data_IF_847296017874
#
_entry.id   IF_847296017874
#
_cell.length_a   1.000
_cell.length_b   1.000
_cell.length_c   1.000
_cell.angle_alpha   90.00
_cell.angle_beta   90.00
_cell.angle_gamma   90.00
#
_symmetry.space_group_name_H-M   'P 1'
#
loop_
_entity.id
_entity.type
_entity.pdbx_description
1 polymer ?
#
# COMPACT_ATOMS: atom_id res chain seq x y z
N UNK A 1 11.77 -87.64 52.48
CA UNK A 1 12.56 -86.68 51.30
C UNK A 1 11.24 -86.86 49.78
N UNK A 2 10.42 -86.68 49.71
CA UNK A 2 9.79 -86.60 48.32
C UNK A 2 8.58 -85.49 48.27
N UNK A 3 8.11 -84.89 49.24
CA UNK A 3 7.18 -83.84 49.42
C UNK A 3 7.93 -82.47 49.27
N UNK A 4 9.12 -82.39 49.70
CA UNK A 4 9.82 -81.35 50.24
C UNK A 4 10.50 -80.67 48.77
N UNK A 5 10.41 -81.55 47.72
CA UNK A 5 11.50 -80.95 46.49
C UNK A 5 10.14 -80.36 45.87
N UNK A 6 8.72 -81.45 45.93
CA UNK A 6 7.51 -80.16 44.89
C UNK A 6 7.33 -79.04 45.67
N UNK A 7 7.02 -78.80 46.91
CA UNK A 7 6.41 -77.46 47.32
C UNK A 7 8.16 -76.47 46.96
N UNK A 8 9.00 -76.93 46.67
CA UNK A 8 10.46 -75.95 46.34
C UNK A 8 9.95 -75.74 44.90
N UNK A 9 9.38 -76.78 43.73
CA UNK A 9 9.02 -76.28 42.70
C UNK A 9 7.85 -75.38 42.11
N UNK A 10 6.95 -75.69 43.17
CA UNK A 10 6.03 -74.25 43.22
C UNK A 10 6.47 -73.23 43.88
N UNK A 11 6.96 -72.89 44.54
CA UNK A 11 7.55 -71.30 44.95
C UNK A 11 8.65 -70.80 43.41
N UNK A 12 9.61 -71.96 42.90
CA UNK A 12 9.83 -71.05 41.72
C UNK A 12 9.34 -70.64 40.56
N UNK A 13 8.13 -71.19 40.48
CA UNK A 13 7.05 -71.12 39.16
C UNK A 13 6.01 -69.87 39.72
N UNK A 14 6.00 -69.42 40.96
CA UNK A 14 5.47 -67.99 41.38
C UNK A 14 6.44 -66.80 40.90
N UNK A 15 7.39 -66.95 40.63
CA UNK A 15 8.22 -66.18 41.18
C UNK A 15 8.35 -65.21 38.71
N UNK A 16 7.88 -65.76 38.23
CA UNK A 16 7.66 -65.33 36.89
C UNK A 16 6.31 -64.16 37.35
N UNK A 17 5.26 -63.99 37.86
CA UNK A 17 4.14 -63.60 37.61
C UNK A 17 4.26 -61.78 38.34
N UNK A 18 4.99 -61.37 38.61
CA UNK A 18 5.34 -60.13 38.99
C UNK A 18 6.07 -59.17 38.64
N UNK A 19 6.20 -59.21 37.02
CA UNK A 19 6.06 -58.27 36.50
C UNK A 19 5.69 -57.36 36.21
N UNK A 20 5.49 -56.17 36.77
CA UNK A 20 4.21 -54.94 36.30
C UNK A 20 4.42 -54.81 34.84
N UNK A 21 3.29 -55.54 34.16
CA UNK A 21 3.59 -54.96 32.52
C UNK A 21 3.77 -52.82 32.36
N UNK A 22 4.63 -53.01 31.80
CA UNK A 22 4.48 -51.28 31.39
C UNK A 22 3.24 -50.72 31.14
N UNK A 23 2.83 -49.39 31.72
CA UNK A 23 1.69 -48.50 30.69
C UNK A 23 1.81 -48.27 29.17
N UNK A 24 0.88 -48.61 28.24
CA UNK A 24 1.13 -48.21 26.89
C UNK A 24 1.57 -46.62 26.28
N UNK A 25 2.84 -47.10 25.32
CA UNK A 25 3.31 -45.82 24.99
C UNK A 25 2.63 -45.39 24.63
N UNK A 26 2.92 -43.55 25.36
CA UNK A 26 2.09 -42.26 24.55
C UNK A 26 2.61 -42.23 23.52
N UNK A 27 1.07 -41.71 22.45
CA UNK A 27 1.11 -41.10 21.03
C UNK A 27 1.09 -39.37 21.26
N UNK A 28 2.04 -39.14 20.43
CA UNK A 28 2.03 -38.20 19.57
C UNK A 28 0.85 -37.17 19.75
N UNK A 29 0.28 -35.87 20.45
CA UNK A 29 -0.84 -35.55 19.82
C UNK A 29 -0.80 -34.78 18.66
N UNK A 30 -2.47 -34.60 17.93
CA UNK A 30 -2.47 -34.28 16.63
C UNK A 30 -1.79 -33.34 16.44
N UNK A 31 -0.87 -32.73 15.41
CA UNK A 31 -0.44 -31.09 15.58
C UNK A 31 -2.11 -29.93 14.94
N UNK A 32 -1.66 -29.24 15.64
CA UNK A 32 -2.42 -27.88 14.93
C UNK A 32 -2.31 -27.94 13.22
N UNK A 33 -3.62 -27.55 12.62
CA UNK A 33 -3.11 -26.98 10.85
C UNK A 33 -3.07 -25.52 11.33
N UNK A 34 -1.42 -25.27 10.89
CA UNK A 34 -1.34 -23.65 11.00
C UNK A 34 -1.47 -23.14 9.71
N UNK A 35 -1.96 -22.28 9.88
CA UNK A 35 -2.80 -20.79 8.69
C UNK A 35 -1.80 -19.87 8.37
N UNK A 36 -1.66 -19.43 6.95
CA UNK A 36 -1.13 -18.09 6.69
C UNK A 36 -2.22 -17.54 5.92
N UNK A 37 -2.75 -16.28 6.28
CA UNK A 37 -3.54 -15.26 6.02
C UNK A 37 -2.80 -13.62 5.26
N UNK A 38 -2.96 -13.30 4.12
CA UNK A 38 -2.51 -12.28 3.83
C UNK A 38 -3.84 -11.25 4.34
N UNK A 39 -3.46 -10.09 5.08
CA UNK A 39 -4.85 -8.77 5.05
C UNK A 39 -4.19 -7.73 4.01
N UNK A 40 -4.84 -6.75 3.31
CA UNK A 40 -4.71 -5.45 2.72
C UNK A 40 -4.99 -4.26 3.28
N UNK A 41 -4.35 -3.53 4.33
CA UNK A 41 -4.39 -2.32 4.64
C UNK A 41 -4.38 -1.13 3.83
N UNK A 42 -5.63 -0.40 3.60
CA UNK A 42 -6.05 0.90 3.03
C UNK A 42 -5.66 1.98 3.50
N UNK A 43 -4.98 3.12 3.26
CA UNK A 43 -4.66 4.29 3.41
C UNK A 43 -4.96 5.62 2.83
N UNK A 44 -5.29 6.29 3.35
CA UNK A 44 -5.94 7.46 2.67
C UNK A 44 -5.60 8.85 3.12
N UNK A 45 -5.66 9.88 2.83
CA UNK A 45 -5.51 11.15 2.99
C UNK A 45 -6.52 12.25 2.25
N UNK A 46 -6.74 13.34 2.73
CA UNK A 46 -7.84 14.72 2.43
C UNK A 46 -7.08 14.59 0.75
N UNK A 47 -8.36 14.89 -0.28
CA UNK A 47 -8.27 15.07 -1.26
C UNK A 47 -8.41 16.55 -1.35
N UNK A 48 -7.63 17.66 -2.10
CA UNK A 48 -8.49 19.31 -2.52
C UNK A 48 -8.71 18.87 -3.84
N UNK A 49 -9.53 19.75 -4.31
CA UNK A 49 -9.42 20.04 -6.05
C UNK A 49 -8.77 21.31 -6.36
N UNK A 50 -8.11 21.16 -7.80
CA UNK A 50 -7.29 22.10 -8.06
C UNK A 50 -7.31 23.34 -7.81
N UNK A 51 -6.67 24.43 -6.93
CA UNK A 51 -6.74 25.69 -6.68
C UNK A 51 -6.23 26.54 -8.65
N UNK A 52 -7.77 26.76 -8.82
CA UNK A 52 -7.65 28.18 -10.33
C UNK A 52 -7.28 29.04 -9.94
N UNK A 53 -6.97 29.79 -10.07
CA UNK A 53 -7.18 31.41 -10.41
C UNK A 53 -7.01 32.13 -11.69
N UNK A 54 -8.46 32.43 -12.51
CA UNK A 54 -7.93 32.52 -13.69
C UNK A 54 -8.86 33.91 -14.02
N UNK A 55 -8.34 34.82 -14.75
CA UNK A 55 -8.84 36.29 -15.18
C UNK A 55 -9.20 36.92 -16.74
N UNK A 56 -9.78 36.85 -17.16
CA UNK A 56 -10.20 37.31 -18.55
C UNK A 56 -10.03 39.01 -18.98
N UNK A 57 -9.50 39.88 -19.08
CA UNK A 57 -9.53 41.24 -19.51
C UNK A 57 -10.29 41.22 -20.47
N UNK A 58 -11.43 42.75 -20.81
CA UNK A 58 -12.21 42.95 -21.48
C UNK A 58 -12.10 43.72 -22.55
N UNK A 59 -10.40 44.16 -22.41
CA UNK A 59 -9.85 45.20 -23.50
C UNK A 59 -9.64 44.27 -25.22
N UNK A 60 -9.64 42.72 -24.89
CA UNK A 60 -9.70 42.35 -26.57
C UNK A 60 -10.73 40.95 -26.15
N UNK A 61 -11.86 40.95 -27.24
CA UNK A 61 -12.57 39.42 -27.13
C UNK A 61 -11.68 38.43 -27.91
N UNK A 62 -11.63 37.31 -27.22
CA UNK A 62 -11.46 35.95 -27.91
C UNK A 62 -12.61 35.52 -28.18
N UNK A 63 -12.44 35.46 -29.97
CA UNK A 63 -13.31 34.97 -30.99
C UNK A 63 -12.69 33.47 -31.41
N UNK A 64 -13.74 32.97 -31.67
CA UNK A 64 -13.58 31.66 -32.73
C UNK A 64 -12.70 32.00 -33.62
N UNK A 65 -11.72 30.55 -33.97
CA UNK A 65 -11.52 30.33 -35.19
C UNK A 65 -10.06 31.50 -35.06
N UNK A 66 -9.68 32.82 -34.43
CA UNK A 66 -8.46 33.21 -34.02
C UNK A 66 -6.84 32.27 -33.97
N UNK A 67 -6.01 32.89 -34.34
CA UNK A 67 -4.91 32.04 -34.14
C UNK A 67 -4.48 32.41 -32.78
N UNK A 68 -3.30 31.31 -32.24
CA UNK A 68 -2.42 30.99 -31.30
C UNK A 68 -1.09 30.72 -31.52
N UNK A 69 -0.27 31.50 -31.28
CA UNK A 69 1.30 31.07 -31.21
C UNK A 69 1.67 30.65 -29.63
N UNK A 70 2.04 29.51 -29.25
CA UNK A 70 2.54 29.16 -28.15
C UNK A 70 4.15 29.23 -27.59
N UNK A 71 4.32 30.35 -26.94
CA UNK A 71 5.83 30.36 -26.38
C UNK A 71 5.87 29.48 -25.59
N UNK A 72 7.24 28.84 -25.20
CA UNK A 72 7.47 28.14 -23.84
C UNK A 72 9.29 28.48 -23.41
N UNK A 73 9.31 29.43 -24.08
CA UNK A 73 10.94 30.43 -24.05
C UNK A 73 11.18 30.16 -22.03
N UNK A 74 9.87 30.52 -21.41
CA UNK A 74 9.94 30.81 -19.89
C UNK A 74 9.94 29.57 -18.58
N UNK A 75 9.60 28.26 -19.65
CA UNK A 75 9.34 26.75 -19.19
C UNK A 75 10.04 25.66 -19.54
N UNK A 76 10.58 24.93 -18.79
CA UNK A 76 10.77 23.68 -20.05
C UNK A 76 9.77 22.81 -20.18
N UNK A 77 9.24 22.85 -21.39
CA UNK A 77 7.61 21.69 -22.20
C UNK A 77 8.62 21.15 -23.06
N UNK A 78 7.77 19.62 -22.43
CA UNK A 78 7.63 18.79 -23.83
C UNK A 78 7.08 18.30 -24.46
N UNK A 79 7.74 18.00 -25.79
CA UNK A 79 6.85 18.36 -27.00
C UNK A 79 5.44 17.21 -26.84
N UNK A 80 5.41 16.65 -25.46
CA UNK A 80 3.88 15.68 -25.94
C UNK A 80 2.83 16.49 -24.73
N UNK A 81 3.65 17.18 -23.82
CA UNK A 81 2.41 18.43 -23.45
C UNK A 81 2.45 19.58 -24.25
N UNK A 82 3.51 20.11 -24.96
CA UNK A 82 2.84 20.96 -26.17
C UNK A 82 1.61 20.68 -26.89
N UNK A 83 2.00 19.30 -27.67
CA UNK A 83 0.82 18.75 -28.47
C UNK A 83 -0.23 18.77 -27.73
N UNK A 84 -0.05 18.44 -26.43
CA UNK A 84 -1.58 18.56 -25.82
C UNK A 84 -2.18 19.68 -25.49
N UNK A 85 -1.32 20.43 -24.83
CA UNK A 85 -2.34 22.23 -24.81
C UNK A 85 -2.74 23.02 -26.42
N UNK A 86 -1.81 22.54 -27.55
CA UNK A 86 -2.13 22.59 -28.62
C UNK A 86 -3.38 22.24 -29.33
N UNK A 87 -3.83 20.91 -28.73
CA UNK A 87 -5.34 19.62 -29.06
C UNK A 87 -5.94 20.94 -28.13
N UNK A 88 -6.03 21.24 -26.93
CA UNK A 88 -7.30 21.71 -25.89
C UNK A 88 -7.37 23.31 -26.52
N UNK A 89 -6.67 24.28 -27.01
CA UNK A 89 -6.10 25.61 -27.58
C UNK A 89 -7.89 24.94 -28.84
N UNK A 90 -6.88 23.99 -30.19
CA UNK A 90 -8.17 24.36 -31.29
C UNK A 90 -9.45 23.34 -30.26
N UNK A 91 -9.60 22.44 -29.50
CA UNK A 91 -11.46 22.21 -28.79
C UNK A 91 -12.01 23.31 -28.66
N UNK A 92 -10.90 24.28 -27.81
CA UNK A 92 -11.52 25.69 -27.76
C UNK A 92 -11.69 26.30 -28.98
N UNK A 93 -11.66 25.86 -30.01
CA UNK A 93 -11.73 26.32 -31.67
C UNK A 93 -10.79 27.91 -31.52
N UNK A 94 -9.31 27.71 -31.07
CA UNK A 94 -8.44 28.61 -31.07
C UNK A 94 -7.52 28.26 -32.09
N UNK A 95 -6.86 28.32 -33.04
CA UNK A 95 -6.39 27.44 -33.98
C UNK A 95 -4.51 27.81 -33.28
N UNK A 96 -3.88 26.93 -33.23
CA UNK A 96 -2.46 26.46 -33.42
C UNK A 96 -1.51 26.66 -34.47
N UNK A 97 -0.71 28.12 -34.37
CA UNK A 97 0.31 28.50 -35.27
C UNK A 97 1.56 28.59 -35.16
N UNK A 98 2.37 28.06 -36.00
CA UNK A 98 3.58 28.59 -35.73
C UNK A 98 4.13 29.97 -36.45
N UNK A 99 3.32 30.86 -37.20
CA UNK A 99 3.78 31.51 -38.13
C UNK A 99 3.90 32.95 -36.55
N UNK A 100 4.45 33.90 -37.29
CA UNK A 100 4.11 34.87 -36.63
C UNK A 100 3.37 36.38 -36.88
N UNK A 101 2.82 36.03 -37.79
CA UNK A 101 1.01 36.64 -37.79
C UNK A 101 -0.05 36.35 -37.04
N UNK A 102 0.35 35.42 -35.74
CA UNK A 102 -0.75 35.29 -35.01
C UNK A 102 -1.64 36.22 -34.36
N UNK A 103 -2.84 35.86 -34.08
CA UNK A 103 -3.91 36.87 -32.81
C UNK A 103 -3.36 37.14 -31.67
N UNK A 104 -2.85 35.94 -31.60
CA UNK A 104 -2.88 35.73 -29.32
C UNK A 104 -1.55 35.28 -29.52
N UNK A 105 -0.44 35.32 -28.59
CA UNK A 105 0.77 34.51 -27.81
C UNK A 105 0.09 33.82 -26.58
N UNK A 106 0.20 32.69 -26.68
CA UNK A 106 0.12 32.13 -25.09
C UNK A 106 1.59 31.68 -24.52
N UNK A 107 1.72 32.56 -23.68
CA UNK A 107 3.02 32.28 -23.30
C UNK A 107 2.99 31.47 -21.92
N UNK A 108 3.36 30.17 -21.71
CA UNK A 108 3.79 29.37 -20.23
C UNK A 108 4.52 30.02 -19.78
N UNK A 109 4.18 30.57 -18.25
CA UNK A 109 5.43 31.28 -17.53
C UNK A 109 5.76 30.45 -16.87
N UNK A 110 4.95 29.54 -16.36
CA UNK A 110 5.72 28.63 -14.79
C UNK A 110 5.04 27.35 -15.19
N UNK A 111 5.81 26.43 -14.79
CA UNK A 111 5.64 25.17 -15.00
C UNK A 111 6.37 24.42 -13.85
N UNK A 112 6.00 24.38 -12.24
CA UNK A 112 6.88 24.11 -11.36
C UNK A 112 6.32 22.90 -10.40
N UNK A 113 7.36 22.47 -10.16
CA UNK A 113 7.06 21.06 -9.12
C UNK A 113 7.92 21.24 -8.53
N UNK A 114 7.57 21.26 -7.17
CA UNK A 114 8.22 21.11 -5.99
C UNK A 114 8.06 19.92 -5.06
N UNK A 115 8.93 19.79 -4.47
CA UNK A 115 8.69 18.38 -3.21
C UNK A 115 8.60 19.60 -2.27
N UNK A 116 7.43 18.48 -1.41
CA UNK A 116 6.87 19.41 -0.59
C UNK A 116 7.12 18.20 1.19
N UNK A 117 6.97 18.95 2.15
CA UNK A 117 6.33 17.98 3.20
C UNK A 117 5.84 16.36 2.86
N UNK A 118 6.22 15.55 3.85
CA UNK A 118 5.27 14.14 3.16
C UNK A 118 4.29 14.43 3.02
N UNK A 119 3.51 14.05 3.08
CA UNK A 119 2.08 13.53 3.03
C UNK A 119 1.44 12.53 3.67
N UNK A 120 0.97 12.96 5.08
CA UNK A 120 0.25 11.65 5.98
C UNK A 120 -0.98 10.56 5.41
N UNK A 121 -0.49 9.27 5.27
CA UNK A 121 -2.28 8.92 4.85
C UNK A 121 -2.12 8.07 6.51
N UNK A 122 -3.75 8.25 6.88
CA UNK A 122 -4.08 7.58 7.38
C UNK A 122 -4.79 6.04 7.23
N UNK A 123 -4.80 4.95 8.09
CA UNK A 123 -5.32 3.94 7.75
C UNK A 123 -7.11 3.92 7.69
N UNK A 124 -7.58 3.48 6.89
CA UNK A 124 -8.84 3.65 6.67
C UNK A 124 -9.15 2.32 7.16
N UNK A 125 -10.53 2.51 7.99
CA UNK A 125 -11.36 1.71 8.91
C UNK A 125 -12.31 0.69 7.58
N UNK A 126 -12.32 -0.48 7.06
CA UNK A 126 -12.60 -1.79 6.37
C UNK A 126 -13.91 -1.62 6.86
N UNK A 127 -14.97 -1.83 6.12
CA UNK A 127 -16.53 -2.08 6.43
C UNK A 127 -16.56 -3.14 7.27
N UNK A 128 -15.89 -4.49 6.95
CA UNK A 128 -15.56 -5.89 7.85
C UNK A 128 -14.16 -5.84 8.45
N UNK A 129 -14.23 -5.59 9.43
CA UNK A 129 -12.86 -4.93 9.35
C UNK A 129 -12.53 -6.90 10.08
N UNK A 130 -11.16 -7.71 9.75
CA UNK A 130 -11.02 -8.34 10.00
C UNK A 130 -10.56 -8.75 11.37
N UNK A 131 -10.10 -9.90 12.35
CA UNK A 131 -9.96 -9.94 13.70
C UNK A 131 -9.11 -9.01 14.64
N UNK A 132 -7.63 -9.04 13.81
CA UNK A 132 -6.27 -8.55 14.15
C UNK A 132 -6.58 -7.26 13.45
N UNK A 133 -7.52 -6.49 13.00
CA UNK A 133 -7.32 -4.85 12.12
C UNK A 133 -6.94 -4.06 13.28
N UNK A 134 -7.88 -4.44 14.68
CA UNK A 134 -7.50 -3.41 16.04
C UNK A 134 -5.82 -2.78 15.84
N UNK A 135 -5.31 -4.22 16.50
CA UNK A 135 -3.93 -4.63 16.79
C UNK A 135 -2.71 -3.64 15.48
N UNK A 136 -3.16 -4.36 14.36
CA UNK A 136 -2.48 -3.81 13.28
C UNK A 136 -2.81 -2.49 13.17
N UNK A 137 -3.61 -1.52 13.33
CA UNK A 137 -4.18 -0.48 13.03
C UNK A 137 -3.76 0.43 14.14
N UNK A 138 -2.96 -0.16 15.15
CA UNK A 138 -2.49 0.47 16.19
C UNK A 138 -0.88 0.59 15.63
N UNK A 139 -0.27 -0.19 15.17
CA UNK A 139 0.91 -0.35 15.32
C UNK A 139 1.43 0.21 13.83
N UNK A 140 0.78 0.34 12.78
CA UNK A 140 0.66 1.02 11.69
C UNK A 140 -0.46 2.62 11.69
N UNK A 141 -0.13 3.25 12.23
CA UNK A 141 -1.70 4.11 11.57
C UNK A 141 -1.80 4.77 10.68
N UNK A 142 -0.74 5.19 10.29
CA UNK A 142 0.03 6.10 9.68
C UNK A 142 0.99 6.21 8.22
N UNK A 143 1.01 5.99 7.04
CA UNK A 143 2.35 6.35 6.58
C UNK A 143 2.84 7.86 5.63
N UNK A 144 4.32 8.15 5.72
CA UNK A 144 4.28 9.20 5.54
C UNK A 144 4.76 8.55 3.43
N UNK A 145 4.44 9.63 2.83
CA UNK A 145 4.75 9.25 1.16
C UNK A 145 5.74 10.94 1.05
N UNK A 146 6.49 11.10 0.05
CA UNK A 146 6.40 11.54 -0.62
C UNK A 146 5.87 12.34 -1.40
N UNK A 147 5.59 13.74 -2.14
CA UNK A 147 4.38 14.78 -1.76
C UNK A 147 5.20 16.26 -3.10
N UNK A 148 4.55 16.13 -4.01
CA UNK A 148 4.97 17.01 -5.12
C UNK A 148 3.76 18.33 -5.12
N UNK A 149 3.85 19.29 -5.25
CA UNK A 149 3.31 20.71 -5.22
C UNK A 149 3.22 20.67 -6.81
N UNK A 150 2.51 20.95 -7.61
CA UNK A 150 2.23 21.36 -9.13
C UNK A 150 1.36 22.48 -9.16
N UNK A 151 2.24 23.34 -10.15
CA UNK A 151 1.80 24.72 -10.75
C UNK A 151 2.39 24.88 -11.92
N UNK A 152 1.02 25.82 -12.69
CA UNK A 152 1.07 25.91 -13.98
C UNK A 152 0.61 27.35 -13.96
N UNK A 153 1.26 28.12 -14.85
CA UNK A 153 1.22 29.64 -15.09
C UNK A 153 0.81 29.81 -16.34
N UNK A 154 -0.40 30.22 -17.19
CA UNK A 154 -0.45 30.73 -18.63
C UNK A 154 -0.82 32.14 -18.63
N UNK A 155 -0.23 32.74 -19.55
CA UNK A 155 -0.79 34.66 -20.30
C UNK A 155 -1.15 34.21 -21.48
N UNK A 156 -2.00 34.38 -22.00
CA UNK A 156 -2.75 35.03 -23.05
C UNK A 156 -2.59 36.72 -23.26
N UNK A 157 -1.89 37.32 -24.72
CA UNK A 157 -1.50 38.46 -24.92
C UNK A 157 -1.99 38.53 -26.21
N UNK A 158 -2.70 39.50 -26.70
CA UNK A 158 -3.23 39.95 -28.29
C UNK A 158 -1.78 40.42 -28.37
N UNK A 159 -1.44 39.92 -29.73
CA UNK A 159 -0.30 40.38 -29.94
C UNK A 159 -0.15 41.67 -30.89
N UNK A 160 -0.97 42.32 -31.79
CA UNK A 160 -0.98 43.75 -31.99
C UNK A 160 -0.76 44.94 -31.13
N UNK A 161 -1.56 44.71 -30.25
CA UNK A 161 -1.39 45.80 -29.09
C UNK A 161 -0.75 45.19 -28.05
N UNK A 162 -0.23 44.17 -27.52
CA UNK A 162 0.72 43.67 -26.72
C UNK A 162 -0.31 43.91 -25.06
N UNK A 163 -1.38 43.56 -25.40
CA UNK A 163 -2.34 43.73 -24.21
C UNK A 163 -2.61 41.72 -23.61
N UNK A 164 -2.67 41.77 -22.33
CA UNK A 164 -2.68 41.27 -21.55
C UNK A 164 -4.22 40.58 -22.02
N UNK A 165 -4.71 39.48 -21.97
CA UNK A 165 -6.21 39.33 -22.69
C UNK A 165 -6.37 38.26 -21.35
N UNK A 166 -6.15 37.30 -20.86
CA UNK A 166 -5.72 36.36 -20.36
C UNK A 166 -5.03 35.59 -19.65
N UNK A 167 -4.99 35.68 -18.26
CA UNK A 167 -4.03 34.90 -17.43
C UNK A 167 -4.01 34.46 -16.17
N UNK A 168 -3.96 33.31 -15.92
CA UNK A 168 -4.53 31.87 -15.12
C UNK A 168 -3.21 31.28 -14.37
N UNK A 169 -3.33 30.75 -13.38
CA UNK A 169 -2.71 29.92 -12.48
C UNK A 169 -3.53 28.78 -11.97
N UNK A 170 -2.83 27.45 -11.98
CA UNK A 170 -3.37 26.44 -11.19
C UNK A 170 -2.55 25.58 -10.66
N UNK A 171 -2.85 25.07 -9.29
CA UNK A 171 -1.99 24.21 -8.86
C UNK A 171 -2.73 22.79 -8.03
N UNK A 172 -2.05 22.20 -7.91
CA UNK A 172 -2.39 20.76 -6.50
C UNK A 172 -1.36 20.08 -6.46
N UNK A 173 -1.53 19.44 -5.55
CA UNK A 173 -0.56 18.49 -5.09
C UNK A 173 -0.45 16.84 -5.74
N UNK A 174 0.43 16.02 -5.54
CA UNK A 174 0.68 14.72 -5.67
C UNK A 174 -0.83 14.06 -5.15
N UNK A 175 -1.08 14.37 -3.90
CA UNK A 175 -2.02 13.41 -3.15
C UNK A 175 -3.11 13.46 -3.56
N UNK A 176 -3.80 14.88 -3.91
CA UNK A 176 -5.30 15.17 -4.19
C UNK A 176 -5.27 14.94 -5.67
N UNK A 177 -4.26 14.91 -6.46
CA UNK A 177 -3.90 14.64 -7.85
C UNK A 177 -4.33 13.45 -7.86
N UNK A 178 -3.81 12.23 -7.86
CA UNK A 178 -3.96 10.64 -7.65
C UNK A 178 -4.38 10.02 -6.63
N UNK A 179 -5.98 10.47 -6.44
CA UNK A 179 -6.61 10.04 -5.57
C UNK A 179 -7.04 8.50 -5.51
N UNK A 180 -6.27 7.95 -5.68
CA UNK A 180 -6.28 6.59 -5.95
C UNK A 180 -5.55 6.23 -4.46
N UNK A 181 -5.83 4.78 -3.42
CA UNK A 181 -5.97 4.76 -2.23
C UNK A 181 -4.55 3.91 -2.29
N UNK A 182 -3.44 4.28 -1.35
CA UNK A 182 -2.17 3.81 -0.63
C UNK A 182 -2.48 2.16 -0.43
N UNK A 183 -1.89 1.41 -0.26
CA UNK A 183 -2.94 -0.22 -0.34
C UNK A 183 -1.12 -0.58 -0.03
N UNK A 184 -0.99 -1.27 1.27
CA UNK A 184 -0.26 -2.18 2.17
C UNK A 184 -0.65 -3.34 1.96
N UNK A 185 0.38 -4.80 1.99
CA UNK A 185 -0.35 -6.29 2.22
C UNK A 185 0.88 -6.28 3.48
N UNK A 186 0.50 -7.16 4.74
CA UNK A 186 0.98 -7.99 5.00
C UNK A 186 0.41 -9.11 5.48
N UNK A 187 1.70 -10.33 6.18
CA UNK A 187 0.79 -11.96 6.29
C UNK A 187 1.13 -12.58 7.56
N UNK A 188 0.04 -12.74 8.25
CA UNK A 188 0.05 -13.41 9.61
C UNK A 188 0.68 -14.89 9.37
N UNK A 189 1.28 -15.64 9.77
CA UNK A 189 1.91 -17.01 9.86
C UNK A 189 2.32 -17.09 10.98
N UNK A 190 1.37 -18.84 11.16
CA UNK A 190 1.18 -19.41 12.52
C UNK A 190 2.53 -20.62 12.60
N UNK A 191 2.96 -20.23 13.56
CA UNK A 191 4.02 -21.28 13.97
C UNK A 191 4.02 -22.13 15.19
N UNK A 192 3.97 -23.30 15.63
CA UNK A 192 4.78 -24.06 16.81
C UNK A 192 5.72 -23.96 17.49
N UNK A 193 5.98 -23.17 18.81
CA UNK A 193 6.92 -22.88 19.62
C UNK A 193 7.46 -23.91 20.58
N UNK A 194 6.66 -24.99 20.59
CA UNK A 194 7.29 -25.83 21.58
C UNK A 194 7.45 -26.81 21.11
N UNK A 195 7.60 -27.18 19.42
CA UNK A 195 7.49 -28.57 18.89
C UNK A 195 8.59 -29.54 19.77
N UNK A 196 9.56 -29.35 20.12
CA UNK A 196 10.67 -30.04 20.57
C UNK A 196 10.35 -30.19 22.10
N UNK A 197 9.78 -29.43 22.69
CA UNK A 197 9.30 -29.86 24.23
C UNK A 197 8.36 -30.80 24.37
N UNK A 198 7.33 -31.23 23.56
CA UNK A 198 6.30 -31.99 23.51
C UNK A 198 6.81 -33.22 22.44
N UNK A 199 7.93 -33.32 22.18
CA UNK A 199 8.63 -34.27 21.36
C UNK A 199 9.41 -34.78 22.56
N UNK A 200 10.01 -34.32 23.36
CA UNK A 200 11.20 -34.72 24.18
C UNK A 200 10.16 -35.06 25.44
N UNK A 201 9.04 -34.68 25.73
CA UNK A 201 8.62 -34.75 26.37
C UNK A 201 7.56 -36.53 26.51
N UNK A 202 7.00 -36.85 25.31
CA UNK A 202 6.72 -38.12 24.97
C UNK A 202 7.87 -39.04 24.83
N UNK A 203 9.12 -38.60 24.25
CA UNK A 203 10.42 -39.56 23.94
C UNK A 203 10.69 -39.94 25.95
N UNK A 204 10.48 -38.86 26.83
CA UNK A 204 11.17 -39.36 28.10
C UNK A 204 9.84 -40.21 28.73
N UNK A 205 8.64 -40.15 28.44
CA UNK A 205 7.26 -40.48 29.34
C UNK A 205 7.24 -42.40 28.56
N UNK A 206 7.66 -42.21 27.43
CA UNK A 206 8.41 -43.91 26.93
C UNK A 206 9.25 -44.87 26.94
N UNK A 207 10.20 -44.39 28.12
CA UNK A 207 11.57 -44.78 28.48
C UNK A 207 10.21 -46.24 29.26
N UNK A 208 11.40 -47.44 29.46
CA UNK A 208 10.58 -48.59 30.10
C UNK A 208 10.22 -48.20 31.14
N UNK A 209 11.42 -47.38 32.18
CA UNK A 209 11.00 -47.34 33.39
C UNK A 209 9.93 -45.89 34.06
N UNK A 210 9.70 -45.30 32.48
CA UNK A 210 8.82 -44.01 32.95
C UNK A 210 7.62 -44.35 32.83
N UNK A 211 7.19 -45.43 31.48
CA UNK A 211 6.32 -46.20 31.41
C UNK A 211 5.83 -47.37 32.57
N UNK A 212 6.79 -48.08 33.19
CA UNK A 212 6.66 -48.34 34.68
C UNK A 212 6.19 -47.57 35.71
N UNK A 213 7.07 -46.61 36.01
CA UNK A 213 6.34 -45.66 36.98
C UNK A 213 5.06 -44.77 36.52
N UNK A 214 4.44 -44.82 35.69
CA UNK A 214 3.27 -44.57 35.67
C UNK A 214 2.00 -44.79 35.20
N UNK A 215 2.21 -46.77 35.76
CA UNK A 215 1.10 -47.49 35.72
C UNK A 215 0.23 -47.04 36.50
N UNK A 216 -0.90 -47.02 35.91
CA UNK A 216 -2.17 -46.58 37.13
C UNK A 216 -2.12 -45.30 36.79
N UNK A 217 -1.63 -43.91 36.23
CA UNK A 217 -1.57 -43.13 36.97
C UNK A 217 -1.74 -42.17 35.16
N UNK A 218 -2.93 -41.42 35.16
CA UNK A 218 -2.83 -40.43 33.58
C UNK A 218 -2.35 -39.73 34.07
N UNK A 219 -1.23 -39.30 32.49
CA UNK A 219 -0.69 -38.39 32.22
C UNK A 219 -0.58 -37.63 31.39
N UNK A 220 -0.85 -36.26 31.91
CA UNK A 220 -1.26 -35.13 30.95
C UNK A 220 -0.06 -34.69 29.72
N UNK A 221 -0.41 -35.01 28.45
CA UNK A 221 0.16 -34.58 27.82
C UNK A 221 0.43 -32.79 27.26
N UNK A 222 1.35 -32.76 27.06
CA UNK A 222 1.59 -30.86 26.88
C UNK A 222 1.21 -30.70 25.64
N UNK A 223 0.25 -29.44 25.36
CA UNK A 223 -0.59 -29.25 24.09
C UNK A 223 0.84 -28.21 22.97
N UNK A 224 0.46 -28.32 22.38
CA UNK A 224 1.03 -27.59 21.03
C UNK A 224 0.90 -26.06 21.52
N UNK A 225 1.90 -25.10 21.68
CA UNK A 225 1.63 -23.52 21.56
C UNK A 225 1.53 -23.22 20.31
N UNK A 226 1.13 -22.24 20.02
CA UNK A 226 0.79 -21.36 18.82
C UNK A 226 1.35 -20.15 18.83
N UNK A 227 2.07 -19.82 17.87
CA UNK A 227 2.49 -18.08 18.09
C UNK A 227 2.18 -17.52 16.19
N UNK A 228 1.33 -16.77 16.46
CA UNK A 228 1.61 -15.82 15.24
C UNK A 228 2.15 -14.61 14.88
N UNK A 229 3.24 -14.80 14.15
CA UNK A 229 3.90 -13.62 13.51
C UNK A 229 3.22 -12.77 12.22
N UNK A 230 3.83 -11.44 12.56
CA UNK A 230 2.82 -10.49 11.59
C UNK A 230 4.33 -10.58 10.58
N UNK A 231 4.29 -10.36 9.13
CA UNK A 231 5.45 -9.67 8.48
C UNK A 231 5.46 -8.02 8.42
N UNK A 232 6.77 -8.06 7.95
CA UNK A 232 6.75 -6.28 7.54
C UNK A 232 5.74 -5.87 6.53
N UNK A 233 5.03 -4.56 6.46
CA UNK A 233 4.50 -4.25 5.44
C UNK A 233 5.20 -4.05 4.01
N UNK A 234 4.51 -5.07 3.05
CA UNK A 234 4.62 -4.44 1.14
C UNK A 234 3.79 -3.88 1.07
N UNK A 235 4.51 -2.92 0.33
CA UNK A 235 2.88 -1.87 -0.68
C UNK A 235 2.85 -2.45 -2.12
N UNK A 236 1.30 -2.37 -1.90
CA UNK A 236 0.79 -3.20 -3.38
C UNK A 236 0.81 -1.95 -4.32
N UNK A 237 -0.12 -0.86 -3.75
CA UNK A 237 -0.46 0.28 -4.86
C UNK A 237 -0.40 1.39 -4.36
N UNK A 238 -0.58 2.78 -4.93
CA UNK A 238 -0.42 3.59 -4.75
C UNK A 238 1.35 4.08 -4.67
N UNK A 239 1.32 5.74 -4.93
CA UNK A 239 3.01 6.30 -5.13
C UNK A 239 3.07 6.87 -3.62
N UNK A 240 4.10 6.52 -3.62
CA UNK A 240 4.59 7.44 -2.24
C UNK A 240 6.16 7.43 -2.09
N UNK A 241 7.33 7.08 -2.86
CA UNK A 241 8.32 7.04 -3.35
C UNK A 241 8.90 8.33 -4.11
N UNK A 242 9.82 8.84 -3.39
CA UNK A 242 9.81 10.26 -4.59
C UNK A 242 9.89 9.89 -6.44
N UNK A 243 10.59 8.95 -6.73
CA UNK A 243 10.27 8.25 -8.33
C UNK A 243 9.10 8.12 -8.59
N UNK A 244 8.06 7.61 -7.74
CA UNK A 244 6.97 7.12 -8.38
C UNK A 244 5.85 8.44 -8.14
N UNK A 245 6.26 9.42 -7.30
CA UNK A 245 5.64 10.60 -7.13
C UNK A 245 5.79 11.18 -8.71
N UNK A 246 7.46 11.45 -8.87
CA UNK A 246 7.66 12.04 -10.00
C UNK A 246 7.23 11.87 -11.24
N UNK A 247 7.42 10.24 -11.29
CA UNK A 247 6.25 9.62 -12.60
C UNK A 247 5.08 10.06 -12.73
N UNK A 248 4.20 10.85 -11.62
CA UNK A 248 3.42 11.71 -11.64
C UNK A 248 3.27 13.15 -13.12
N UNK A 249 4.41 13.92 -12.75
CA UNK A 249 4.84 14.88 -13.16
C UNK A 249 4.00 15.29 -14.62
N UNK A 250 4.45 14.40 -15.76
CA UNK A 250 3.59 14.76 -16.99
C UNK A 250 2.39 14.89 -16.89
N UNK A 251 1.42 13.90 -16.02
CA UNK A 251 0.14 14.01 -16.13
C UNK A 251 -0.68 14.99 -14.88
N UNK A 252 0.36 15.70 -14.37
CA UNK A 252 -0.06 16.64 -13.38
C UNK A 252 -0.07 18.04 -14.24
N UNK A 253 0.80 18.27 -14.92
CA UNK A 253 1.22 19.11 -15.72
C UNK A 253 0.17 19.13 -17.35
N UNK A 254 0.07 18.05 -17.45
CA UNK A 254 -1.49 18.06 -19.02
C UNK A 254 -2.46 18.62 -18.03
N UNK A 255 -2.62 18.02 -16.37
CA UNK A 255 -4.84 18.41 -16.37
C UNK A 255 -4.43 19.38 -15.53
N UNK A 256 -3.65 20.13 -14.84
CA UNK A 256 -3.19 21.42 -14.42
C UNK A 256 -3.35 22.71 -15.89
N UNK A 257 -2.78 21.99 -17.07
CA UNK A 257 -3.41 23.04 -18.43
C UNK A 257 -4.17 23.05 -19.31
N UNK A 258 -4.76 21.95 -18.46
CA UNK A 258 -6.25 21.39 -19.74
C UNK A 258 -7.40 22.91 -18.89
N UNK A 259 -7.10 22.41 -17.19
CA UNK A 259 -7.69 23.23 -16.67
C UNK A 259 -7.71 24.86 -16.82
N UNK A 260 -6.62 25.28 -17.02
CA UNK A 260 -6.64 26.37 -17.62
C UNK A 260 -7.08 27.11 -18.91
N UNK A 261 -6.92 26.42 -19.92
CA UNK A 261 -7.34 26.65 -21.10
C UNK A 261 -8.63 26.30 -21.14
N UNK A 262 -9.27 25.86 -20.32
CA UNK A 262 -10.84 25.56 -20.15
C UNK A 262 -11.58 27.00 -19.82
N UNK A 263 -10.58 27.95 -19.00
CA UNK A 263 -11.29 28.84 -18.35
C UNK A 263 -11.22 29.69 -19.60
N UNK A 264 -10.74 29.70 -20.36
CA UNK A 264 -10.15 31.17 -21.67
C UNK A 264 -11.93 30.93 -22.37
N UNK A 265 -12.62 31.76 -22.22
CA UNK A 265 -13.45 32.56 -22.65
C UNK A 265 -13.95 33.01 -24.01
N UNK A 266 -14.23 32.01 -25.10
CA UNK A 266 -13.76 32.17 -26.38
C UNK A 266 -15.62 32.44 -27.11
N UNK A 267 -15.79 33.49 -27.53
CA UNK A 267 -17.02 34.12 -28.38
C UNK A 267 -17.16 33.88 -29.38
#
# INVERSE_FOLDING_TARGET
MRFLVVLLFVLFSSGCAITKQPAEPLTMPLKPALTTQTYQLKYQTEHASPKVKSVQLPAHKVLQNQTVKIITDKASVTDTLLSQISQALNDKQLKVTSKNNSDYTLTIQKLDLTFKENTQYSIATPEKPFVLFENIAKQYPTQQCASIFAEVNMRLTHKASGDVVWFATSSIDSASFHREPLIYSLSEEQRITNELEVVAFIHQQNTEEARLARVGKEVKIPEYQMLSKLSSLSKLSGPCSRKEVSALTPMMQFYLSSILIDKIKVQ
#
